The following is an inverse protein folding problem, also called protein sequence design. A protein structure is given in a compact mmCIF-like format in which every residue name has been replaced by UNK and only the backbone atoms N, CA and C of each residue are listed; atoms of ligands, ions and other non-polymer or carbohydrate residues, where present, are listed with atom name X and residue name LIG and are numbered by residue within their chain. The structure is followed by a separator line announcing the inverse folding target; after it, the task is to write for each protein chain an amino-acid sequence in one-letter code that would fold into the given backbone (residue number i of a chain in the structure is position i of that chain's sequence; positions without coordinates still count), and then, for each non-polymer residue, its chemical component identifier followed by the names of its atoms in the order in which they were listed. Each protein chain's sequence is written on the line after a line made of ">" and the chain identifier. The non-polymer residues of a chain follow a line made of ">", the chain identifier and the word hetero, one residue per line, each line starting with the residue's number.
data_IF_641751797933
#
_entry.id   IF_641751797933
#
_cell.length_a   1.000
_cell.length_b   1.000
_cell.length_c   1.000
_cell.angle_alpha   90.00
_cell.angle_beta   90.00
_cell.angle_gamma   90.00
#
_symmetry.space_group_name_H-M   'P 1'
#
loop_
_entity.id
_entity.type
_entity.pdbx_description
1 polymer ?
#
# COMPACT_ATOMS: atom_id res chain seq x y z
N UNK A 1 20.35 -17.98 12.19
CA UNK A 1 19.35 -17.03 11.73
C UNK A 1 18.47 -16.47 11.13
N UNK A 2 17.79 -15.42 12.04
CA UNK A 2 16.51 -14.92 12.19
C UNK A 2 16.76 -14.18 10.75
N UNK A 3 15.98 -14.52 9.67
CA UNK A 3 15.66 -13.58 8.90
C UNK A 3 14.42 -13.02 9.56
N UNK A 4 15.00 -11.62 10.50
CA UNK A 4 14.21 -10.73 10.83
C UNK A 4 13.43 -9.84 9.14
N UNK A 5 13.21 -10.63 7.94
CA UNK A 5 12.45 -10.28 7.13
C UNK A 5 11.01 -9.98 6.92
N UNK A 6 10.97 -9.41 6.48
CA UNK A 6 9.19 -8.77 5.44
C UNK A 6 9.23 -10.28 4.63
N UNK A 7 7.84 -10.66 5.33
CA UNK A 7 6.96 -11.57 4.17
C UNK A 7 6.73 -10.62 3.30
N UNK A 8 6.04 -9.61 3.45
CA UNK A 8 4.96 -9.15 2.46
C UNK A 8 4.49 -7.98 3.26
N UNK A 9 4.16 -6.68 2.42
CA UNK A 9 3.84 -5.35 2.71
C UNK A 9 2.25 -5.74 2.35
N UNK A 10 1.52 -5.34 3.44
CA UNK A 10 -0.16 -5.68 2.43
C UNK A 10 -0.03 -4.03 2.46
N UNK A 11 -1.25 -3.47 1.45
CA UNK A 11 -1.19 -2.35 0.62
C UNK A 11 -2.55 -2.08 0.68
N UNK A 12 -3.14 -1.44 1.70
CA UNK A 12 -4.70 -0.60 2.06
C UNK A 12 -5.11 0.95 1.04
N UNK A 13 -6.28 0.77 0.88
CA UNK A 13 -6.82 2.07 -0.11
C UNK A 13 -8.06 2.16 0.42
N UNK A 14 -7.88 3.05 0.95
CA UNK A 14 -9.49 3.82 1.58
C UNK A 14 -9.75 2.69 2.58
N UNK A 15 -8.83 2.43 3.57
CA UNK A 15 -8.86 1.13 5.12
C UNK A 15 -9.16 -0.38 4.06
N UNK A 16 -9.30 -0.24 2.61
CA UNK A 16 -9.26 -1.72 2.14
C UNK A 16 -8.33 -2.25 1.78
N UNK A 17 -7.83 -3.62 1.81
CA UNK A 17 -6.74 -4.05 0.84
C UNK A 17 -6.35 -3.93 -0.38
N UNK A 18 -6.01 -3.12 -1.13
CA UNK A 18 -6.47 -3.48 -2.65
C UNK A 18 -4.89 -4.58 -3.48
N UNK A 19 -3.78 -5.05 -2.16
CA UNK A 19 -2.74 -5.58 -2.94
C UNK A 19 -2.05 -6.00 -1.81
N UNK A 20 -0.70 -6.74 -2.37
CA UNK A 20 0.51 -6.99 -1.37
C UNK A 20 1.18 -7.01 -2.37
N UNK A 21 2.85 -6.36 -1.63
CA UNK A 21 3.59 -6.09 -2.38
C UNK A 21 4.91 -6.88 -1.52
N UNK A 22 5.81 -7.67 -2.06
CA UNK A 22 6.77 -8.40 -1.28
C UNK A 22 8.08 -7.16 -1.33
N UNK A 23 7.88 -6.14 -1.65
CA UNK A 23 8.84 -4.73 -1.56
C UNK A 23 7.93 -3.82 -1.30
N UNK A 24 8.64 -2.77 -0.62
CA UNK A 24 8.02 -1.15 -0.56
C UNK A 24 7.68 -0.41 -1.56
N UNK A 25 7.94 -0.99 -3.00
CA UNK A 25 7.21 -0.48 -4.03
C UNK A 25 5.47 -1.24 -4.35
N UNK A 26 4.49 -0.16 -4.63
CA UNK A 26 3.54 -0.71 -4.70
C UNK A 26 2.98 0.06 -6.32
N UNK A 27 2.39 -0.52 -7.20
CA UNK A 27 1.99 0.26 -8.19
C UNK A 27 0.38 0.20 -8.54
N UNK A 28 -0.43 0.88 -8.08
CA UNK A 28 -1.60 1.11 -8.64
C UNK A 28 -1.74 1.78 -9.93
N UNK A 29 -3.01 0.74 -10.32
CA UNK A 29 -3.26 1.23 -12.09
C UNK A 29 -4.68 1.13 -11.89
N UNK A 30 -5.57 1.83 -12.96
CA UNK A 30 -6.61 1.79 -13.42
C UNK A 30 -7.63 2.59 -12.38
N UNK A 31 -6.99 3.71 -11.65
CA UNK A 31 -7.84 4.43 -10.69
C UNK A 31 -8.09 5.75 -11.48
N UNK A 32 -9.32 5.93 -10.54
CA UNK A 32 -10.25 6.99 -11.29
C UNK A 32 -9.65 8.39 -10.75
N UNK A 33 -9.67 9.79 -11.87
CA UNK A 33 -9.09 10.76 -11.75
C UNK A 33 -10.05 11.71 -11.22
N UNK A 34 -9.55 12.47 -10.25
CA UNK A 34 -9.83 13.35 -9.44
C UNK A 34 -10.35 12.85 -7.93
N UNK A 35 -10.39 11.62 -7.48
CA UNK A 35 -10.43 10.74 -6.30
C UNK A 35 -9.19 11.06 -5.35
N UNK A 36 -9.47 11.15 -4.46
CA UNK A 36 -8.44 10.94 -2.51
C UNK A 36 -9.17 9.69 -2.43
N UNK A 37 -7.44 9.30 -2.35
CA UNK A 37 -7.04 7.79 -1.89
C UNK A 37 -6.32 7.87 -0.90
N UNK A 38 -6.77 7.57 -0.14
CA UNK A 38 -5.94 6.84 1.45
C UNK A 38 -5.39 5.72 1.66
N UNK A 39 -3.64 5.62 1.56
CA UNK A 39 -2.93 4.98 1.50
C UNK A 39 -2.52 4.41 3.04
N UNK A 40 -2.02 3.04 2.95
CA UNK A 40 -1.57 2.87 4.39
C UNK A 40 -0.80 1.58 3.81
N UNK A 41 0.50 0.93 4.41
CA UNK A 41 0.80 -0.19 4.10
C UNK A 41 1.17 -0.79 5.49
N UNK A 42 1.29 -2.07 5.61
CA UNK A 42 1.91 -3.18 6.87
C UNK A 42 2.77 -3.64 6.19
N UNK A 43 3.87 -3.82 7.11
CA UNK A 43 4.79 -5.12 7.15
C UNK A 43 4.18 -6.19 8.01
N UNK A 44 4.31 -7.57 6.76
CA UNK A 44 4.09 -8.44 7.43
C UNK A 44 5.57 -9.30 7.49
N UNK A 45 5.72 -9.98 8.84
CA UNK A 45 7.05 -10.50 9.08
C UNK A 45 6.90 -11.94 9.06
N UNK A 46 8.17 -12.76 8.63
CA UNK A 46 7.99 -14.40 8.37
C UNK A 46 7.45 -15.22 9.54
N UNK A 47 7.94 -14.42 10.80
CA UNK A 47 7.31 -15.24 12.26
C UNK A 47 5.61 -14.71 12.10
N UNK A 48 4.93 -13.76 11.43
CA UNK A 48 3.10 -14.11 11.49
C UNK A 48 2.88 -12.46 11.71
N UNK A 49 3.71 -11.93 12.46
CA UNK A 49 3.95 -10.51 13.38
C UNK A 49 3.82 -9.56 12.07
N UNK A 50 2.77 -8.82 12.78
CA UNK A 50 2.34 -7.65 11.32
C UNK A 50 2.81 -6.61 11.85
N UNK A 51 3.22 -5.53 11.94
CA UNK A 51 3.71 -4.04 11.73
C UNK A 51 3.04 -3.31 11.93
N UNK A 52 2.98 -2.34 12.84
CA UNK A 52 1.38 -0.96 13.05
C UNK A 52 1.09 -0.55 11.53
N UNK A 53 0.18 -0.02 11.07
CA UNK A 53 -0.36 0.38 10.22
C UNK A 53 0.76 2.24 9.88
N UNK A 54 1.47 2.24 8.80
CA UNK A 54 2.14 3.08 8.14
C UNK A 54 0.58 4.46 8.23
N UNK A 55 1.41 5.47 8.16
CA UNK A 55 0.64 6.90 7.82
C UNK A 55 0.06 7.02 6.68
N UNK A 56 -1.28 7.51 7.50
CA UNK A 56 -1.90 7.37 6.59
C UNK A 56 -1.48 8.93 5.09
N UNK A 57 -0.94 7.68 4.07
CA UNK A 57 -0.90 9.12 2.60
C UNK A 57 -1.97 9.02 1.92
N UNK A 58 -2.88 10.59 2.25
CA UNK A 58 -3.64 11.06 1.01
C UNK A 58 -2.90 11.49 -0.07
N UNK A 59 -3.39 10.76 -1.12
CA UNK A 59 -2.96 11.11 -2.46
C UNK A 59 -4.02 11.52 -3.16
N UNK A 60 -4.26 12.69 -3.57
CA UNK A 60 -5.39 12.74 -4.92
C UNK A 60 -4.42 12.53 -5.90
N UNK A 61 -5.61 11.69 -6.64
CA UNK A 61 -5.00 11.40 -8.43
C UNK A 61 -5.75 12.75 -8.99
N UNK A 62 -4.53 12.81 -10.30
CA UNK A 62 -4.79 14.78 -11.27
C UNK A 62 -5.80 13.30 -12.20
N UNK A 63 -6.71 14.47 -12.50
CA UNK A 63 -7.58 13.76 -13.57
C UNK A 63 -6.31 12.92 -14.63
N UNK A 64 -6.63 12.17 -15.58
CA UNK A 64 -5.92 11.02 -16.33
C UNK A 64 -6.14 12.70 -17.56
N UNK A 65 -6.01 13.70 -17.63
CA UNK A 65 -6.22 14.69 -18.55
C UNK A 65 -5.69 14.30 -19.86
N UNK A 66 -5.81 13.05 -20.64
CA UNK A 66 -5.65 12.79 -21.91
C UNK A 66 -5.96 14.70 -22.74
N UNK A 67 -4.19 14.53 -23.32
CA UNK A 67 -3.74 15.68 -24.38
C UNK A 67 -4.50 15.03 -25.27
#
# INVERSE_FOLDING_TARGET
>A
MYDGGIKEYQVFRNSKQVGASSTASYKDTGLTGDTTYSYQVIAVGNNGLNSTLSNVLSVKTSVSAGS
#
